data_IF_991328632676
#
_entry.id   IF_991328632676
#
_cell.length_a   1.000
_cell.length_b   1.000
_cell.length_c   1.000
_cell.angle_alpha   90.00
_cell.angle_beta   90.00
_cell.angle_gamma   90.00
#
_symmetry.space_group_name_H-M   'P 1'
#
loop_
_entity.id
_entity.type
_entity.pdbx_description
1 polymer ?
#
# COMPACT_ATOMS: atom_id res chain seq x y z
N UNK A 1 -7.41 -76.67 -12.97
CA UNK A 1 -7.77 -74.89 -13.05
C UNK A 1 -7.30 -74.63 -11.22
N UNK A 2 -6.13 -74.64 -11.12
CA UNK A 2 -5.96 -74.25 -9.45
C UNK A 2 -4.71 -73.17 -9.55
N UNK A 3 -3.93 -72.80 -11.56
CA UNK A 3 -3.12 -72.06 -11.21
C UNK A 3 -3.23 -70.95 -11.76
N UNK A 4 -4.88 -70.46 -12.18
CA UNK A 4 -5.45 -69.33 -12.59
C UNK A 4 -5.43 -68.51 -11.95
N UNK A 5 -6.02 -68.75 -10.44
CA UNK A 5 -6.32 -67.86 -9.84
C UNK A 5 -5.24 -67.03 -9.25
N UNK A 6 -4.43 -68.01 -8.95
CA UNK A 6 -3.06 -67.08 -8.54
C UNK A 6 -1.61 -65.95 -9.35
N UNK A 7 -2.82 -66.46 -10.44
CA UNK A 7 -1.88 -65.50 -11.82
C UNK A 7 -2.82 -64.29 -11.60
N UNK A 8 -4.30 -64.40 -11.60
CA UNK A 8 -5.46 -63.62 -11.63
C UNK A 8 -4.83 -62.59 -10.33
N UNK A 9 -4.71 -63.03 -8.57
CA UNK A 9 -4.06 -62.66 -7.53
C UNK A 9 -3.38 -62.10 -7.30
N UNK A 10 -2.23 -62.36 -8.39
CA UNK A 10 -0.72 -62.11 -8.38
C UNK A 10 -0.49 -60.25 -9.31
N UNK A 11 -1.83 -60.48 -9.89
CA UNK A 11 -1.93 -59.57 -11.21
C UNK A 11 -2.46 -58.11 -10.47
N UNK A 12 -3.59 -58.74 -9.65
CA UNK A 12 -4.35 -56.84 -9.35
C UNK A 12 -3.55 -56.32 -8.40
N UNK A 13 -2.31 -57.36 -7.33
CA UNK A 13 -1.51 -56.53 -6.58
C UNK A 13 -0.65 -55.31 -6.96
N UNK A 14 -0.12 -55.11 -8.12
CA UNK A 14 0.84 -54.42 -9.29
C UNK A 14 0.16 -53.19 -9.30
N UNK A 15 -1.54 -53.31 -9.33
CA UNK A 15 -2.37 -52.16 -10.38
C UNK A 15 -2.40 -51.09 -9.41
N UNK A 16 -2.32 -51.68 -8.03
CA UNK A 16 -2.66 -50.49 -6.81
C UNK A 16 -1.17 -49.58 -6.17
N UNK A 17 -0.39 -50.19 -6.66
CA UNK A 17 1.15 -49.15 -6.37
C UNK A 17 0.58 -47.56 -6.96
N UNK A 18 -0.12 -46.84 -6.27
CA UNK A 18 -0.33 -45.18 -6.80
C UNK A 18 1.09 -44.99 -6.07
N UNK A 19 1.84 -44.90 -7.51
CA UNK A 19 3.21 -43.52 -7.03
C UNK A 19 2.77 -42.37 -6.83
N UNK A 20 2.61 -41.93 -5.13
CA UNK A 20 2.42 -40.66 -4.73
C UNK A 20 4.04 -40.40 -4.34
N UNK A 21 4.60 -39.60 -5.63
CA UNK A 21 5.78 -39.10 -5.43
C UNK A 21 5.72 -38.41 -4.28
N UNK A 22 7.38 -38.18 -3.67
CA UNK A 22 7.03 -37.29 -2.27
C UNK A 22 6.25 -35.95 -2.23
N UNK A 23 6.28 -35.78 -1.46
CA UNK A 23 6.02 -34.27 -0.83
C UNK A 23 6.50 -33.28 -1.27
N UNK A 24 5.81 -32.32 -2.73
CA UNK A 24 7.04 -31.10 -3.32
C UNK A 24 7.80 -30.65 -1.82
N UNK A 25 9.15 -29.27 -2.00
CA UNK A 25 9.77 -29.30 -1.22
C UNK A 25 8.13 -28.21 -0.87
N UNK A 26 8.43 -27.64 0.82
CA UNK A 26 7.23 -26.67 0.98
C UNK A 26 7.42 -25.40 0.39
N UNK A 27 6.45 -25.04 -0.11
CA UNK A 27 6.52 -23.43 -0.82
C UNK A 27 7.21 -22.77 -0.41
N UNK A 28 7.34 -21.40 -0.63
CA UNK A 28 8.37 -20.34 -0.08
C UNK A 28 7.17 -19.62 0.70
N UNK A 29 7.58 -19.62 2.21
CA UNK A 29 7.06 -18.46 2.79
C UNK A 29 6.68 -17.40 2.59
N UNK A 30 5.42 -17.26 2.30
CA UNK A 30 4.73 -15.95 2.49
C UNK A 30 4.88 -14.60 3.00
N UNK A 31 6.02 -13.79 2.33
CA UNK A 31 6.78 -12.73 2.54
C UNK A 31 5.60 -11.71 3.28
N UNK A 32 5.36 -11.93 4.67
CA UNK A 32 4.31 -10.72 5.29
C UNK A 32 4.76 -9.30 4.95
N UNK A 33 4.33 -8.39 4.06
CA UNK A 33 4.14 -7.22 3.26
C UNK A 33 2.98 -6.64 4.22
N UNK A 34 3.60 -5.93 5.42
CA UNK A 34 2.56 -5.52 6.14
C UNK A 34 3.19 -3.97 5.69
N UNK A 35 1.96 -2.82 6.12
CA UNK A 35 2.09 -1.65 5.69
C UNK A 35 2.86 -0.79 6.77
N UNK A 36 3.54 -0.30 6.21
CA UNK A 36 4.60 0.69 7.44
C UNK A 36 3.46 1.74 7.85
N UNK A 37 3.27 2.34 8.97
CA UNK A 37 2.91 3.52 9.61
C UNK A 37 4.08 4.55 10.10
N UNK A 38 4.41 5.39 9.41
CA UNK A 38 4.51 6.55 10.43
C UNK A 38 4.19 7.77 10.73
N UNK A 39 4.75 8.68 12.01
CA UNK A 39 4.01 9.97 11.83
C UNK A 39 4.82 11.20 11.97
N UNK A 40 5.08 12.64 11.61
CA UNK A 40 5.55 13.27 11.22
C UNK A 40 4.70 14.44 11.83
N UNK A 41 5.57 15.82 12.85
CA UNK A 41 5.05 16.74 13.50
C UNK A 41 5.51 17.58 12.13
N UNK A 42 4.93 18.76 11.80
CA UNK A 42 5.40 19.74 10.70
C UNK A 42 5.03 21.31 11.08
N UNK A 43 5.58 22.15 10.78
CA UNK A 43 5.47 23.55 10.93
C UNK A 43 5.27 24.04 9.31
N UNK A 44 4.48 24.53 8.72
CA UNK A 44 4.68 24.91 7.13
C UNK A 44 5.28 26.49 7.21
N UNK A 45 6.09 26.96 5.86
CA UNK A 45 6.28 28.21 6.31
C UNK A 45 5.64 29.24 4.59
N UNK A 46 5.47 29.93 4.81
CA UNK A 46 4.34 30.68 3.55
C UNK A 46 5.50 30.96 2.57
N UNK A 47 4.88 30.99 1.05
CA UNK A 47 5.92 30.68 -0.35
C UNK A 47 5.50 32.56 -0.87
N UNK A 48 5.61 33.55 -0.44
CA UNK A 48 4.90 34.57 -0.90
C UNK A 48 4.66 34.71 -2.73
N UNK A 49 5.86 34.25 -3.42
CA UNK A 49 4.69 34.29 -4.85
C UNK A 49 4.03 33.54 -5.22
N UNK A 50 3.71 32.20 -4.48
CA UNK A 50 2.68 31.32 -4.96
C UNK A 50 1.57 31.53 -4.30
N UNK A 51 1.39 32.25 -3.16
CA UNK A 51 0.37 32.14 -2.19
C UNK A 51 -0.09 30.76 -1.63
N UNK A 52 0.98 30.39 -1.08
CA UNK A 52 1.06 28.71 -0.54
C UNK A 52 1.31 28.59 0.31
N UNK A 53 1.39 27.76 1.59
CA UNK A 53 2.45 27.25 2.70
C UNK A 53 2.76 25.68 2.26
N UNK A 54 3.75 25.62 2.43
CA UNK A 54 4.45 24.57 2.40
C UNK A 54 5.52 24.09 3.75
N UNK A 55 5.41 22.64 3.49
CA UNK A 55 6.77 22.23 4.40
C UNK A 55 7.85 21.74 3.69
N UNK A 56 9.18 21.60 4.32
CA UNK A 56 10.14 20.84 4.04
C UNK A 56 10.37 19.58 3.72
N UNK A 57 10.88 18.80 2.40
CA UNK A 57 10.56 17.47 2.60
C UNK A 57 11.13 16.78 3.05
N UNK A 58 10.44 16.10 3.54
CA UNK A 58 10.32 15.04 4.84
C UNK A 58 10.78 13.24 4.24
N UNK A 59 11.35 12.79 3.95
CA UNK A 59 12.29 11.70 3.77
C UNK A 59 11.51 10.22 4.32
N UNK A 60 11.01 9.22 3.80
CA UNK A 60 10.58 8.02 4.20
C UNK A 60 11.82 7.50 5.63
N UNK A 61 11.37 7.14 6.55
CA UNK A 61 11.83 6.46 7.94
C UNK A 61 12.30 4.79 7.36
N UNK A 62 11.40 4.30 6.07
CA UNK A 62 11.34 3.04 5.58
C UNK A 62 11.71 3.05 3.99
N UNK A 63 12.15 2.19 3.11
CA UNK A 63 12.31 1.59 2.31
C UNK A 63 11.05 1.59 1.25
N UNK A 64 10.91 2.51 0.71
CA UNK A 64 9.59 3.12 -0.50
C UNK A 64 9.69 2.59 -2.01
N UNK A 65 9.29 1.84 -2.67
CA UNK A 65 9.47 1.64 -3.92
C UNK A 65 8.34 2.73 -4.95
N UNK A 66 8.68 2.87 -6.19
CA UNK A 66 7.60 3.16 -6.95
C UNK A 66 5.68 3.09 -7.33
N UNK A 67 6.14 1.56 -7.05
CA UNK A 67 4.92 1.17 -6.97
C UNK A 67 3.98 1.10 -6.10
N UNK A 68 4.59 1.37 -4.73
CA UNK A 68 4.27 1.53 -3.66
C UNK A 68 2.59 2.73 -3.20
N UNK A 69 1.96 2.72 -2.21
CA UNK A 69 0.41 3.36 -2.51
C UNK A 69 0.93 4.20 -1.15
N UNK A 70 1.27 5.48 -1.15
CA UNK A 70 1.25 6.50 -0.11
C UNK A 70 -0.33 7.21 0.31
N UNK A 71 -0.48 6.82 1.75
CA UNK A 71 -2.04 7.48 2.23
C UNK A 71 -1.86 8.22 3.36
N UNK A 72 -2.34 9.46 3.61
CA UNK A 72 -1.79 10.14 4.52
C UNK A 72 -3.05 10.78 5.14
N UNK A 73 -2.91 11.13 6.36
CA UNK A 73 -3.92 11.03 7.37
C UNK A 73 -3.39 12.73 8.27
N UNK A 74 -4.39 13.45 8.55
CA UNK A 74 -4.09 14.66 9.67
C UNK A 74 -4.75 14.27 10.92
N UNK A 75 -3.98 14.51 11.94
CA UNK A 75 -4.93 14.25 13.54
C UNK A 75 -5.80 15.33 13.23
N UNK A 76 -6.99 15.21 14.04
CA UNK A 76 -7.74 16.26 14.83
C UNK A 76 -7.74 16.66 15.62
N UNK A 77 -7.66 15.30 16.66
CA UNK A 77 -7.86 15.62 18.24
C UNK A 77 -7.40 14.16 18.38
N UNK A 78 -8.46 14.27 19.97
CA UNK A 78 -9.18 13.11 20.85
C UNK A 78 -10.34 13.16 20.71
N UNK A 79 -11.15 11.56 20.21
CA UNK A 79 -12.68 11.45 20.39
C UNK A 79 -12.23 10.41 21.72
N UNK A 80 -13.74 10.51 22.58
CA UNK A 80 -13.94 9.49 23.70
C UNK A 80 -14.33 8.48 22.57
N UNK A 81 -14.09 7.38 23.18
CA UNK A 81 -14.58 5.99 22.79
C UNK A 81 -15.15 5.11 24.23
N UNK A 82 -15.77 6.00 25.10
CA UNK A 82 -16.40 5.08 26.05
C UNK A 82 -15.36 4.91 27.25
N UNK A 83 -15.94 4.72 28.59
CA UNK A 83 -15.16 4.25 30.01
C UNK A 83 -14.03 5.36 30.27
N UNK A 84 -14.24 6.87 30.07
CA UNK A 84 -13.11 7.14 29.97
C UNK A 84 -11.85 7.42 29.83
N UNK A 85 -11.82 6.41 28.70
CA UNK A 85 -10.95 6.48 27.26
C UNK A 85 -11.11 7.50 26.32
N UNK A 86 -9.93 7.92 25.30
CA UNK A 86 -9.54 8.61 24.18
C UNK A 86 -8.81 7.78 23.25
N UNK A 87 -9.34 8.43 21.67
CA UNK A 87 -8.48 7.76 20.52
C UNK A 87 -8.16 8.86 19.81
N UNK A 88 -7.03 9.11 19.07
CA UNK A 88 -6.64 9.99 18.09
C UNK A 88 -7.34 9.89 16.90
N UNK A 89 -8.27 10.69 16.50
CA UNK A 89 -8.81 11.44 15.12
C UNK A 89 -8.17 11.59 14.18
N UNK A 90 -8.08 10.60 13.04
CA UNK A 90 -7.72 11.00 11.82
C UNK A 90 -8.43 11.39 10.70
N UNK A 91 -7.92 12.36 9.75
CA UNK A 91 -8.84 12.37 8.74
C UNK A 91 -7.96 12.15 7.26
N UNK A 92 -8.32 12.05 6.28
CA UNK A 92 -7.45 11.34 5.48
C UNK A 92 -6.60 12.96 4.40
N UNK A 93 -6.04 12.95 3.93
CA UNK A 93 -5.74 13.82 2.78
C UNK A 93 -5.60 13.44 1.38
N UNK A 94 -6.59 14.47 0.49
CA UNK A 94 -6.57 16.18 0.85
C UNK A 94 -7.81 16.52 1.52
N UNK A 95 -7.74 17.61 2.58
CA UNK A 95 -8.68 17.93 2.99
C UNK A 95 -8.76 19.68 3.07
N UNK A 96 -10.07 19.62 2.54
CA UNK A 96 -10.64 21.01 2.45
C UNK A 96 -11.37 22.22 4.23
N UNK A 97 -11.08 23.69 4.24
CA UNK A 97 -11.62 23.50 5.61
C UNK A 97 -12.22 25.21 4.87
N UNK A 98 -13.26 24.82 5.68
CA UNK A 98 -14.75 26.30 5.36
C UNK A 98 -14.97 27.19 6.14
N UNK A 99 -14.05 28.66 5.70
CA UNK A 99 -14.61 29.34 6.99
C UNK A 99 -16.49 29.69 6.73
N UNK A 100 -16.98 30.08 8.06
CA UNK A 100 -18.05 29.82 8.73
C UNK A 100 -18.58 31.15 9.02
N UNK A 101 -17.89 32.55 7.61
CA UNK A 101 -18.18 33.83 8.19
C UNK A 101 -18.51 35.10 7.18
N UNK A 102 -19.54 33.98 6.29
CA UNK A 102 -20.16 34.16 5.09
C UNK A 102 -19.15 35.08 3.58
N UNK A 103 -17.57 34.80 3.98
CA UNK A 103 -16.84 35.45 2.87
C UNK A 103 -17.10 34.25 1.39
N UNK A 104 -17.29 32.68 1.97
CA UNK A 104 -16.94 31.59 0.93
C UNK A 104 -15.08 31.58 1.09
N UNK A 105 -14.51 31.90 1.80
CA UNK A 105 -12.83 31.47 1.88
C UNK A 105 -13.00 29.80 2.22
N UNK A 106 -12.28 29.41 1.69
CA UNK A 106 -11.81 27.89 1.75
C UNK A 106 -9.87 28.05 1.61
N UNK A 107 -9.71 26.68 2.52
CA UNK A 107 -8.60 26.32 2.27
C UNK A 107 -7.94 24.85 2.10
N UNK A 108 -7.20 24.19 1.75
CA UNK A 108 -7.09 22.86 1.92
C UNK A 108 -5.58 22.14 2.05
N UNK A 109 -5.69 21.44 3.11
CA UNK A 109 -4.13 20.08 3.03
C UNK A 109 -4.30 19.46 2.09
N UNK A 110 -2.85 19.65 0.91
CA UNK A 110 -2.90 18.61 0.25
C UNK A 110 -1.30 17.83 1.11
N UNK A 111 -1.00 17.17 0.10
CA UNK A 111 0.26 16.39 -0.01
C UNK A 111 1.02 15.90 -1.35
N UNK A 112 2.28 16.36 -1.41
CA UNK A 112 2.87 15.58 -2.78
C UNK A 112 3.91 14.43 -2.44
N UNK A 113 4.25 13.86 -2.86
CA UNK A 113 5.09 12.48 -2.44
C UNK A 113 5.76 12.31 -3.83
N UNK A 114 7.17 11.37 -3.79
CA UNK A 114 7.70 10.81 -4.64
C UNK A 114 7.75 9.76 -4.02
N UNK A 115 8.95 8.36 -4.52
CA UNK A 115 9.24 7.23 -3.59
C UNK A 115 10.11 7.66 -2.54
N UNK A 116 10.64 8.50 -2.79
CA UNK A 116 11.95 9.16 -1.55
C UNK A 116 11.85 10.06 -0.68
N UNK A 117 10.53 11.06 -0.64
CA UNK A 117 10.23 11.86 0.42
C UNK A 117 8.70 12.29 0.18
N UNK A 118 8.39 12.94 0.81
CA UNK A 118 6.62 13.58 1.37
C UNK A 118 6.86 15.21 1.49
N UNK A 119 6.11 15.74 0.73
CA UNK A 119 5.86 17.27 1.01
C UNK A 119 4.31 17.47 1.12
N UNK A 120 4.62 18.51 2.57
CA UNK A 120 2.48 19.08 2.56
C UNK A 120 2.59 20.54 2.32
N UNK A 121 1.38 20.68 1.44
CA UNK A 121 1.17 22.21 1.15
C UNK A 121 -0.31 22.27 1.75
N UNK A 122 -0.52 23.76 1.69
CA UNK A 122 -1.68 24.24 2.23
C UNK A 122 -2.00 25.20 0.93
N UNK A 123 -2.99 25.07 0.06
CA UNK A 123 -3.43 26.34 -0.52
C UNK A 123 -4.69 26.78 -0.18
N UNK A 124 -5.23 27.99 -1.01
CA UNK A 124 -6.83 28.46 -0.42
C UNK A 124 -7.04 29.22 -1.60
N UNK A 125 -8.23 30.16 -1.64
CA UNK A 125 -8.60 31.20 -2.75
C UNK A 125 -8.87 32.78 -2.00
N UNK A 126 -8.08 32.76 -1.25
CA UNK A 126 -7.67 34.04 -0.36
C UNK A 126 -6.09 34.22 0.09
N UNK A 127 -5.80 35.38 0.59
CA UNK A 127 -4.71 35.59 1.06
C UNK A 127 -3.89 34.49 2.45
N UNK A 128 -3.60 33.63 1.86
CA UNK A 128 -3.19 32.97 3.44
C UNK A 128 -2.71 33.42 4.25
N UNK A 129 -1.82 34.54 4.27
CA UNK A 129 -1.12 35.20 5.37
C UNK A 129 -2.21 35.55 6.00
N UNK A 130 -3.86 35.22 5.63
CA UNK A 130 -4.88 35.67 6.80
C UNK A 130 -5.37 34.07 6.94
N UNK A 131 -4.74 33.25 7.66
CA UNK A 131 -5.71 31.80 7.46
C UNK A 131 -5.72 31.52 8.74
N UNK A 132 -5.28 32.62 9.69
CA UNK A 132 -6.17 32.90 11.17
C UNK A 132 -4.75 32.08 12.06
N UNK A 133 -5.20 32.22 13.52
CA UNK A 133 -4.02 31.61 13.99
C UNK A 133 -4.77 30.61 15.72
N UNK A 134 -6.09 30.29 14.95
CA UNK A 134 -6.86 29.37 16.17
C UNK A 134 -7.93 28.97 15.94
N UNK A 135 -7.76 27.69 15.90
CA UNK A 135 -6.64 26.85 15.77
C UNK A 135 -5.36 27.48 14.73
N UNK A 136 -4.17 27.54 15.75
CA UNK A 136 -3.43 27.74 13.99
C UNK A 136 -3.01 26.66 13.12
N UNK A 137 -3.25 26.87 12.27
CA UNK A 137 -3.68 25.72 11.16
C UNK A 137 -1.77 25.11 10.17
N UNK A 138 -1.10 25.87 10.81
CA UNK A 138 0.79 26.10 10.23
C UNK A 138 1.54 25.63 10.98
N UNK A 139 1.33 25.71 12.27
CA UNK A 139 1.92 25.15 13.13
C UNK A 139 2.16 23.95 14.02
N UNK A 140 2.51 22.94 14.22
CA UNK A 140 2.80 21.93 14.64
C UNK A 140 1.78 20.82 14.02
N UNK A 141 1.33 20.65 13.18
CA UNK A 141 0.62 20.03 12.79
C UNK A 141 0.66 18.43 12.38
N UNK A 142 0.00 17.44 13.22
CA UNK A 142 0.59 15.88 13.10
C UNK A 142 -0.11 15.27 11.81
N UNK A 143 0.68 14.87 11.13
CA UNK A 143 0.04 13.97 10.10
C UNK A 143 0.91 12.45 10.45
N UNK A 144 -0.11 11.02 9.77
CA UNK A 144 0.73 10.06 9.73
C UNK A 144 0.25 9.19 8.55
N UNK A 145 1.45 8.73 8.10
CA UNK A 145 1.33 8.37 6.56
C UNK A 145 1.58 7.10 6.52
N UNK A 146 0.56 6.16 5.69
CA UNK A 146 0.95 5.19 5.86
C UNK A 146 1.08 4.58 4.44
N UNK A 147 2.54 3.90 4.40
CA UNK A 147 3.23 2.91 2.70
C UNK A 147 2.13 1.89 3.27
N UNK A 148 1.76 1.48 1.68
CA UNK A 148 0.90 0.31 1.54
C UNK A 148 2.16 -0.74 0.84
N UNK A 149 2.71 -1.51 0.94
CA UNK A 149 3.37 -2.09 -0.17
C UNK A 149 2.17 -2.94 -1.71
N UNK A 150 2.32 -2.34 -2.83
CA UNK A 150 2.02 -2.49 -4.18
C UNK A 150 2.79 -3.03 -5.20
N UNK A 151 2.35 -3.38 -6.24
CA UNK A 151 3.23 -4.16 -7.39
C UNK A 151 2.56 -3.38 -8.52
N UNK A 152 2.98 -3.43 -9.61
CA UNK A 152 2.41 -2.47 -10.64
C UNK A 152 1.58 -3.68 -11.24
N UNK A 153 0.07 -3.09 -11.72
CA UNK A 153 -0.78 -4.42 -12.25
C UNK A 153 0.13 -5.05 -13.58
N UNK A 154 0.55 -5.69 -13.81
CA UNK A 154 0.77 -7.22 -14.22
C UNK A 154 -0.23 -7.01 -15.36
N UNK A 155 0.43 -6.20 -16.69
CA UNK A 155 -0.43 -6.09 -17.83
C UNK A 155 -0.70 -7.92 -18.61
N UNK A 156 -1.69 -8.54 -18.44
CA UNK A 156 -1.75 -9.91 -18.63
C UNK A 156 -0.80 -10.92 -19.46
N UNK A 157 0.63 -11.29 -19.21
CA UNK A 157 1.71 -11.41 -20.07
C UNK A 157 0.93 -13.04 -20.88
N UNK A 158 1.33 -13.03 -22.40
CA UNK A 158 0.81 -14.13 -22.66
C UNK A 158 1.52 -14.91 -22.35
N UNK A 159 1.03 -16.40 -22.78
CA UNK A 159 2.02 -17.74 -22.26
C UNK A 159 3.38 -17.66 -22.49
N UNK A 160 3.81 -16.63 -23.92
CA UNK A 160 4.80 -16.74 -24.58
C UNK A 160 5.93 -15.31 -23.71
N UNK A 161 5.24 -14.54 -23.09
CA UNK A 161 6.03 -13.46 -22.53
C UNK A 161 6.44 -14.27 -21.01
N UNK A 162 5.61 -14.67 -20.23
CA UNK A 162 5.68 -15.53 -19.35
C UNK A 162 6.66 -16.97 -19.21
N UNK A 163 6.78 -17.33 -20.12
CA UNK A 163 7.95 -18.55 -20.82
C UNK A 163 9.64 -17.55 -20.94
N UNK A 164 9.77 -16.40 -21.57
CA UNK A 164 10.49 -15.18 -21.47
C UNK A 164 11.09 -14.80 -20.02
N UNK A 165 10.27 -14.45 -19.51
CA UNK A 165 10.89 -14.28 -17.94
C UNK A 165 11.05 -15.03 -17.44
N UNK A 166 10.70 -16.58 -17.70
CA UNK A 166 11.35 -17.21 -16.82
C UNK A 166 12.38 -18.17 -17.18
N UNK A 167 13.16 -17.32 -18.56
CA UNK A 167 14.48 -17.91 -19.06
C UNK A 167 13.75 -19.84 -19.76
N UNK A 168 12.21 -19.75 -19.65
CA UNK A 168 12.24 -20.95 -20.22
C UNK A 168 11.99 -21.09 -21.56
N UNK A 169 12.57 -22.26 -22.50
CA UNK A 169 12.02 -22.38 -23.86
C UNK A 169 11.11 -23.40 -23.85
N UNK A 170 10.68 -23.00 -24.91
CA UNK A 170 9.25 -23.69 -25.20
C UNK A 170 9.15 -25.23 -25.73
N UNK A 171 10.52 -25.51 -25.71
CA UNK A 171 10.90 -27.21 -25.71
C UNK A 171 10.87 -27.85 -23.95
N UNK A 172 10.95 -27.28 -23.28
CA UNK A 172 10.94 -27.93 -21.80
C UNK A 172 9.63 -28.03 -21.94
N UNK A 173 8.59 -27.70 -22.51
CA UNK A 173 6.93 -27.47 -21.77
C UNK A 173 6.79 -29.30 -22.28
N UNK A 174 6.15 -29.94 -21.42
CA UNK A 174 6.03 -31.33 -21.49
C UNK A 174 4.18 -31.24 -22.58
N UNK A 175 4.10 -31.33 -23.68
CA UNK A 175 2.93 -31.51 -24.63
C UNK A 175 2.39 -32.67 -24.13
N UNK A 176 1.11 -32.92 -23.53
CA UNK A 176 0.83 -33.70 -23.20
C UNK A 176 -0.75 -33.64 -24.85
N UNK A 177 -0.17 -34.66 -25.90
CA UNK A 177 -1.20 -35.29 -26.87
C UNK A 177 -2.20 -35.40 -26.58
N UNK A 178 -3.58 -35.07 -27.01
CA UNK A 178 -4.28 -36.30 -26.41
C UNK A 178 -5.14 -36.83 -28.30
#
# INVERSE_FOLDING_TARGET
MKNILLFLALSTTVLFTSCEGDPGPPGQDGVSFLGQVFERTVNFEYIPSENIYETSFIQFPVTVYESDVVLVYRYEGLADIGNGQTADVWTQLPQSVFYNDNTGDVYQYNFNHTFVDIQFTIEGNFDLTNIGTNPDPTTNQTFRVAVVPAEFAATNPSMTELLQMMQMDDTQIEKIEL
#
